data_IF_773280204775
#
_entry.id   IF_773280204775
#
_cell.length_a   1.000
_cell.length_b   1.000
_cell.length_c   1.000
_cell.angle_alpha   90.00
_cell.angle_beta   90.00
_cell.angle_gamma   90.00
#
_symmetry.space_group_name_H-M   'P 1'
#
loop_
_entity.id
_entity.type
_entity.pdbx_description
1 polymer ?
#
# COMPACT_ATOMS: atom_id res chain seq x y z
N UNK A 1 2.08 -1.40 24.70
CA UNK A 1 1.30 -2.74 24.25
C UNK A 1 0.56 -3.22 23.10
N UNK A 2 -0.88 -2.73 23.53
CA UNK A 2 -2.01 -2.73 22.32
C UNK A 2 -2.13 -2.11 21.03
N UNK A 3 -1.32 -0.65 20.96
CA UNK A 3 -1.39 0.33 20.02
C UNK A 3 -0.05 -0.48 19.26
N UNK A 4 0.93 -0.88 19.71
CA UNK A 4 1.99 -1.28 19.09
C UNK A 4 1.48 -2.71 17.62
N UNK A 5 0.89 -3.48 18.60
CA UNK A 5 0.09 -4.77 17.86
C UNK A 5 -0.46 -4.18 16.63
N UNK A 6 -1.63 -3.33 16.93
CA UNK A 6 -2.50 -2.70 16.39
C UNK A 6 -1.23 -2.19 14.75
N UNK A 7 -0.42 -1.64 15.31
CA UNK A 7 0.00 -0.98 14.10
C UNK A 7 1.20 -1.72 13.31
N UNK A 8 1.39 -2.77 13.88
CA UNK A 8 2.24 -4.15 13.43
C UNK A 8 1.19 -4.51 12.31
N UNK A 9 -0.33 -5.44 13.06
CA UNK A 9 -1.10 -6.15 12.12
C UNK A 9 -1.63 -4.48 11.13
N UNK A 10 -1.18 -3.62 11.15
CA UNK A 10 -1.93 -2.63 9.99
C UNK A 10 -0.96 -2.84 8.95
N UNK A 11 0.15 -2.95 8.90
CA UNK A 11 1.53 -2.79 8.12
C UNK A 11 1.38 -4.13 7.62
N UNK A 12 1.07 -5.23 8.11
CA UNK A 12 1.40 -6.43 7.59
C UNK A 12 0.02 -7.08 7.08
N UNK A 13 -1.05 -6.25 7.04
CA UNK A 13 -2.10 -6.41 6.52
C UNK A 13 -2.56 -5.59 5.14
N UNK A 14 -1.44 -4.33 5.11
CA UNK A 14 -0.87 -3.43 3.93
C UNK A 14 -0.12 -4.47 2.98
N UNK A 15 0.97 -4.43 3.10
CA UNK A 15 1.78 -5.70 3.11
C UNK A 15 1.32 -6.75 1.89
N UNK A 16 0.49 -7.63 2.57
CA UNK A 16 -0.46 -8.92 2.48
C UNK A 16 -0.88 -8.30 1.35
N UNK A 17 -2.17 -6.97 1.56
CA UNK A 17 -2.52 -6.68 0.04
C UNK A 17 -1.52 -6.08 -1.02
N UNK A 18 -0.49 -5.54 -0.56
CA UNK A 18 0.25 -5.28 -2.43
C UNK A 18 0.66 -6.25 -2.58
N UNK A 19 1.60 -7.48 -2.06
CA UNK A 19 1.68 -8.91 -2.99
C UNK A 19 0.47 -9.51 -3.34
N UNK A 20 -0.73 -9.46 -3.02
CA UNK A 20 -1.77 -9.72 -3.68
C UNK A 20 -2.29 -9.20 -5.03
N UNK A 21 -2.09 -7.70 -4.53
CA UNK A 21 -1.57 -6.72 -5.81
C UNK A 21 -0.94 -6.89 -6.86
N UNK A 22 0.38 -7.02 -6.76
CA UNK A 22 1.29 -7.24 -7.12
C UNK A 22 1.34 -9.33 -8.14
N UNK A 23 0.61 -10.30 -7.38
CA UNK A 23 0.13 -11.37 -8.13
C UNK A 23 -0.81 -11.16 -8.88
N UNK A 24 -1.57 -10.21 -8.49
CA UNK A 24 -2.72 -10.03 -9.70
C UNK A 24 -2.48 -9.52 -11.01
N UNK A 25 -1.50 -8.06 -10.30
CA UNK A 25 -1.12 -7.54 -12.17
C UNK A 25 0.19 -8.25 -12.80
N UNK A 26 0.64 -8.99 -12.30
CA UNK A 26 1.76 -10.03 -12.70
C UNK A 26 0.70 -11.34 -14.02
N UNK A 27 -0.91 -11.17 -13.54
CA UNK A 27 -1.37 -12.21 -14.30
C UNK A 27 -2.34 -11.16 -15.25
N UNK A 28 -2.59 -10.09 -15.36
CA UNK A 28 -3.28 -9.21 -16.20
C UNK A 28 -2.27 -8.31 -16.24
N UNK A 29 -2.42 -8.37 -17.83
CA UNK A 29 -1.16 -7.28 -18.63
C UNK A 29 -2.57 -6.10 -19.20
N UNK A 30 -2.16 -4.90 -18.70
CA UNK A 30 -2.46 -3.44 -19.33
C UNK A 30 -3.57 -3.16 -17.99
N UNK A 31 -4.28 -3.91 -17.23
CA UNK A 31 -5.39 -3.65 -16.18
C UNK A 31 -5.02 -1.92 -15.02
N UNK A 32 -3.38 -2.41 -14.77
CA UNK A 32 -2.93 -1.75 -13.91
C UNK A 32 -2.08 0.00 -13.97
N UNK A 33 -2.77 0.80 -12.70
CA UNK A 33 -1.61 2.16 -13.47
C UNK A 33 -0.11 1.85 -13.28
N UNK A 34 0.62 2.47 -14.75
CA UNK A 34 1.74 2.81 -14.71
C UNK A 34 2.42 4.39 -14.31
N UNK A 35 2.99 4.56 -13.89
CA UNK A 35 3.64 5.64 -12.75
C UNK A 35 5.36 6.20 -13.52
N UNK A 36 4.82 6.95 -14.66
CA UNK A 36 6.13 7.11 -15.46
C UNK A 36 7.17 7.97 -14.67
N UNK A 37 6.97 8.88 -13.36
CA UNK A 37 7.93 9.26 -12.55
C UNK A 37 8.67 8.01 -11.83
N UNK A 38 7.69 7.15 -11.60
CA UNK A 38 8.83 6.07 -10.38
C UNK A 38 9.56 5.47 -11.09
N UNK A 39 9.98 5.05 -12.02
CA UNK A 39 10.93 4.08 -12.47
C UNK A 39 12.22 4.93 -12.62
N UNK A 40 12.16 6.14 -13.04
CA UNK A 40 13.50 6.71 -12.81
C UNK A 40 14.03 6.90 -11.48
N UNK A 41 12.95 7.31 -10.62
CA UNK A 41 13.40 7.71 -9.03
C UNK A 41 13.74 6.28 -8.43
N UNK A 42 12.95 5.30 -8.76
CA UNK A 42 13.51 3.90 -8.55
C UNK A 42 15.04 3.95 -9.01
N UNK A 43 15.08 4.04 -9.82
CA UNK A 43 17.05 4.06 -10.52
C UNK A 43 17.95 4.70 -9.76
N UNK A 44 17.06 5.95 -9.36
CA UNK A 44 18.07 7.03 -8.94
C UNK A 44 18.51 6.14 -7.23
N UNK A 45 17.41 5.35 -6.79
CA UNK A 45 17.80 5.48 -5.45
C UNK A 45 18.17 4.17 -5.08
N UNK A 46 18.12 2.99 -6.11
CA UNK A 46 18.73 2.02 -6.19
C UNK A 46 20.04 1.49 -6.63
N UNK A 47 20.67 2.72 -7.39
CA UNK A 47 21.46 2.46 -7.82
C UNK A 47 22.75 2.66 -6.50
N UNK A 48 22.35 3.12 -5.38
CA UNK A 48 23.49 3.70 -4.25
C UNK A 48 23.17 2.43 -3.38
N UNK A 49 22.83 1.11 -3.71
CA UNK A 49 22.36 0.18 -3.07
C UNK A 49 23.39 -0.67 -3.02
N UNK A 50 24.12 -1.66 -1.67
CA UNK A 50 25.14 -2.62 -2.43
C UNK A 50 24.85 -3.99 -3.05
N UNK A 51 23.02 -3.85 -2.97
CA UNK A 51 22.92 -5.16 -3.26
C UNK A 51 22.22 -5.34 -5.01
N UNK A 52 22.54 -3.82 -4.93
CA UNK A 52 21.56 -3.96 -6.74
C UNK A 52 22.35 -4.34 -7.55
N UNK A 53 21.93 -5.64 -8.04
CA UNK A 53 22.35 -6.76 -9.38
C UNK A 53 22.62 -6.02 -10.71
N UNK A 54 21.92 -4.90 -10.68
CA UNK A 54 21.78 -4.09 -12.26
C UNK A 54 20.71 -4.71 -12.86
N UNK A 55 19.93 -5.96 -12.51
CA UNK A 55 19.56 -6.79 -13.32
C UNK A 55 17.95 -6.47 -13.58
N UNK A 56 18.02 -6.20 -14.96
CA UNK A 56 16.08 -5.59 -14.78
C UNK A 56 15.06 -6.44 -14.67
N UNK A 57 15.16 -7.61 -13.89
CA UNK A 57 14.01 -8.60 -12.92
C UNK A 57 14.41 -7.50 -11.63
N UNK A 58 15.49 -7.49 -11.39
CA UNK A 58 15.32 -6.28 -9.69
C UNK A 58 14.57 -5.26 -9.79
N UNK A 59 14.69 -4.11 -10.97
CA UNK A 59 14.54 -3.24 -10.97
C UNK A 59 12.92 -3.43 -10.95
N UNK A 60 12.37 -4.34 -12.08
CA UNK A 60 11.08 -4.56 -12.44
C UNK A 60 10.28 -4.95 -10.78
N UNK A 61 10.75 -5.68 -10.12
CA UNK A 61 10.21 -6.02 -8.83
C UNK A 61 9.97 -5.10 -7.70
N UNK A 62 10.96 -4.28 -7.92
CA UNK A 62 11.02 -3.14 -7.01
C UNK A 62 9.88 -2.10 -7.53
N UNK A 63 9.90 -1.77 -8.82
CA UNK A 63 9.25 -0.92 -10.02
C UNK A 63 7.64 -1.65 -8.89
N UNK A 64 7.22 -2.70 -9.61
CA UNK A 64 6.10 -3.74 -9.31
C UNK A 64 5.60 -3.12 -7.59
N UNK A 65 6.44 -3.39 -6.44
CA UNK A 65 6.19 -3.47 -5.29
C UNK A 65 5.89 -1.92 -4.90
N UNK A 66 6.60 -0.68 -5.58
CA UNK A 66 6.68 0.37 -5.26
C UNK A 66 5.05 0.75 -5.80
N UNK A 67 4.62 0.22 -7.00
CA UNK A 67 3.24 0.57 -7.52
C UNK A 67 2.20 -0.03 -6.53
N UNK A 68 2.51 -0.95 -5.95
CA UNK A 68 1.43 -2.12 -5.12
C UNK A 68 1.48 -1.44 -3.76
N UNK A 69 2.25 -1.06 -3.18
CA UNK A 69 2.30 -0.31 -2.38
C UNK A 69 1.48 1.29 -2.11
N UNK A 70 1.92 2.01 -2.87
CA UNK A 70 0.88 3.27 -3.72
C UNK A 70 -0.06 3.58 -3.84
N UNK A 71 -0.85 2.04 -4.52
CA UNK A 71 -1.99 1.96 -4.38
C UNK A 71 -3.19 1.41 -3.18
N UNK A 72 -2.37 0.15 -3.26
CA UNK A 72 -3.07 -0.14 -1.70
C UNK A 72 -3.18 0.70 -0.13
N UNK A 73 -1.90 1.29 -0.13
CA UNK A 73 -1.78 1.77 0.98
C UNK A 73 -3.07 3.26 1.49
N UNK A 74 -3.17 4.09 0.69
CA UNK A 74 -3.63 5.03 0.62
C UNK A 74 -5.50 4.51 0.52
N UNK A 75 -5.72 3.12 -0.05
CA UNK A 75 -6.92 2.34 0.02
C UNK A 75 -7.48 2.01 0.91
N UNK A 76 -6.57 1.40 1.70
CA UNK A 76 -6.58 0.92 3.08
C UNK A 76 -6.89 2.08 4.16
N UNK A 77 -5.95 3.48 4.06
CA UNK A 77 -5.91 4.37 5.16
C UNK A 77 -7.63 5.05 4.78
N UNK A 78 -7.63 5.13 3.43
CA UNK A 78 -8.75 5.59 3.39
C UNK A 78 -9.88 5.02 3.84
N UNK A 79 -10.38 3.44 3.59
CA UNK A 79 -11.03 2.92 4.23
C UNK A 79 -11.38 2.81 6.17
N UNK A 80 -9.83 3.14 6.31
CA UNK A 80 -9.99 2.98 8.00
C UNK A 80 -10.40 4.73 8.44
N UNK A 81 -10.28 5.58 7.84
CA UNK A 81 -10.73 6.77 7.83
C UNK A 81 -12.51 6.62 7.88
N UNK A 82 -12.99 6.12 6.29
CA UNK A 82 -14.49 5.77 6.49
C UNK A 82 -14.87 5.25 7.58
N UNK A 83 -14.27 4.11 7.90
CA UNK A 83 -14.58 3.37 8.94
C UNK A 83 -14.96 4.05 10.23
N UNK A 84 -13.87 4.93 10.82
CA UNK A 84 -13.87 5.67 11.59
C UNK A 84 -14.73 7.09 11.71
N UNK A 85 -15.04 7.57 10.58
CA UNK A 85 -15.69 8.70 9.88
C UNK A 85 -17.41 8.14 10.59
N UNK A 86 -17.81 7.16 9.97
CA UNK A 86 -19.09 6.35 10.08
C UNK A 86 -19.57 5.87 11.95
N UNK A 87 -18.30 5.17 12.25
CA UNK A 87 -18.44 4.65 13.98
C UNK A 87 -18.14 6.08 14.68
N UNK A 88 -17.96 7.42 14.51
CA UNK A 88 -18.35 8.48 15.09
C UNK A 88 -19.54 9.28 14.35
N UNK A 89 -20.31 8.66 13.50
CA UNK A 89 -21.85 9.48 13.33
C UNK A 89 -22.63 8.46 14.33
N UNK A 90 -22.44 7.34 14.01
CA UNK A 90 -22.93 6.19 15.16
C UNK A 90 -23.13 5.73 16.39
N UNK A 91 -21.97 6.94 16.89
CA UNK A 91 -21.79 6.85 18.54
C UNK A 91 -22.76 8.10 18.73
N UNK A 92 -22.51 9.50 17.61
CA UNK A 92 -23.28 10.64 18.24
C UNK A 92 -25.09 10.34 17.55
N UNK A 93 -25.08 9.50 16.93
CA UNK A 93 -27.14 9.24 16.87
C UNK A 93 -27.56 8.02 17.82
N UNK A 94 -26.86 8.13 18.51
CA UNK A 94 -27.52 6.64 20.07
C UNK A 94 -27.29 7.90 21.23
N UNK A 95 -26.84 9.23 21.40
CA UNK A 95 -27.07 9.78 22.83
C UNK A 95 -28.84 9.95 22.66
N UNK A 96 -29.39 9.26 23.76
CA UNK A 96 -30.72 9.46 24.43
C UNK A 96 -31.03 10.62 24.44
N UNK A 97 -31.97 11.52 23.72
CA UNK A 97 -32.51 12.38 24.10
C UNK A 97 -33.20 12.73 25.32
N UNK A 98 -32.80 13.64 26.13
CA UNK A 98 -32.93 13.43 27.67
C UNK A 98 -33.70 14.68 27.60
#
# INVERSE_FOLDING_TARGET
MKRLLKATAWVFSVFALALSYMFAWAHTVDLFPEYPGLAPLLMALTKSLPWDDGSPEWLNFHYRLCVALLTVTPLVAGIRLLGWLFSRRRARGREPIA
#
